data_IF_024952082044
#
_entry.id   IF_024952082044
#
_cell.length_a   1.000
_cell.length_b   1.000
_cell.length_c   1.000
_cell.angle_alpha   90.00
_cell.angle_beta   90.00
_cell.angle_gamma   90.00
#
_symmetry.space_group_name_H-M   'P 1'
#
loop_
_entity.id
_entity.type
_entity.pdbx_description
1 polymer ?
#
# COMPACT_ATOMS: atom_id res chain seq x y z
N UNK A 1 -0.48 -15.88 22.01
CA UNK A 1 0.54 -15.64 23.35
C UNK A 1 1.61 -16.37 23.27
N UNK A 2 2.66 -15.88 22.35
CA UNK A 2 3.88 -16.30 22.77
C UNK A 2 4.57 -16.46 23.88
N UNK A 3 4.61 -16.65 25.39
CA UNK A 3 5.37 -16.92 26.07
C UNK A 3 6.89 -16.99 25.66
N UNK A 4 7.27 -15.73 26.06
CA UNK A 4 8.72 -15.62 26.24
C UNK A 4 9.26 -16.47 27.12
N UNK A 5 10.29 -17.79 27.21
CA UNK A 5 11.59 -18.25 27.64
C UNK A 5 12.69 -17.45 26.92
N UNK A 6 12.77 -16.07 27.27
CA UNK A 6 14.36 -15.82 27.24
C UNK A 6 15.29 -16.33 28.31
N UNK A 7 15.71 -17.50 27.73
CA UNK A 7 17.43 -17.63 29.00
C UNK A 7 17.87 -16.81 28.33
N UNK A 8 18.33 -15.67 29.26
CA UNK A 8 19.31 -15.14 29.74
C UNK A 8 21.01 -15.60 29.59
N UNK A 9 20.94 -16.35 28.41
CA UNK A 9 22.42 -16.77 27.76
C UNK A 9 23.30 -15.83 27.55
N UNK A 10 23.96 -14.86 28.05
CA UNK A 10 25.25 -13.55 27.65
C UNK A 10 24.66 -13.37 26.83
N UNK A 11 24.03 -11.97 26.54
CA UNK A 11 23.93 -11.30 25.15
C UNK A 11 25.21 -10.79 24.85
N UNK A 12 25.75 -11.84 23.63
CA UNK A 12 26.51 -11.07 22.61
C UNK A 12 25.67 -10.04 21.85
N UNK A 13 25.72 -8.46 21.94
CA UNK A 13 24.97 -7.66 21.15
C UNK A 13 24.87 -7.66 19.87
N UNK A 14 26.22 -8.69 18.90
CA UNK A 14 25.94 -8.70 17.86
C UNK A 14 25.10 -10.15 17.16
N UNK A 15 24.52 -11.36 18.00
CA UNK A 15 23.74 -12.30 18.06
C UNK A 15 22.33 -11.72 17.95
N UNK A 16 21.57 -12.48 17.02
CA UNK A 16 20.11 -12.44 17.24
C UNK A 16 19.69 -13.12 18.55
N UNK A 17 18.39 -12.57 19.15
CA UNK A 17 18.50 -13.05 20.55
C UNK A 17 16.96 -14.54 20.19
N UNK A 18 17.53 -15.67 21.03
CA UNK A 18 16.40 -16.67 20.58
C UNK A 18 15.46 -16.32 21.20
N UNK A 19 13.97 -16.79 20.68
CA UNK A 19 12.93 -16.95 20.61
C UNK A 19 12.24 -18.47 20.59
N UNK A 20 11.96 -18.99 22.13
CA UNK A 20 11.33 -19.91 21.88
C UNK A 20 9.69 -19.64 22.25
N UNK A 21 9.26 -20.34 20.71
CA UNK A 21 7.85 -20.84 20.23
C UNK A 21 7.29 -22.34 20.34
N UNK A 22 6.13 -22.26 20.72
CA UNK A 22 5.69 -23.42 20.51
C UNK A 22 6.08 -24.24 19.60
N UNK A 23 5.85 -25.39 19.25
CA UNK A 23 6.01 -26.25 18.19
C UNK A 23 4.38 -26.26 17.17
N UNK A 24 3.29 -25.83 17.73
CA UNK A 24 1.66 -25.76 17.53
C UNK A 24 1.18 -24.77 17.25
N UNK A 25 2.02 -23.90 17.42
CA UNK A 25 1.89 -22.29 17.21
C UNK A 25 1.47 -22.33 15.55
N UNK A 26 0.79 -21.24 14.98
CA UNK A 26 -0.04 -20.81 13.81
C UNK A 26 1.25 -20.52 13.34
N UNK A 27 1.91 -19.63 14.07
CA UNK A 27 3.30 -18.97 13.37
C UNK A 27 4.43 -19.85 12.60
N UNK A 28 4.81 -20.54 13.71
CA UNK A 28 5.24 -22.03 13.07
C UNK A 28 5.18 -22.97 12.14
N UNK A 29 3.39 -23.39 12.24
CA UNK A 29 2.88 -23.91 11.29
C UNK A 29 2.65 -23.12 10.00
N UNK A 30 2.88 -21.74 9.87
CA UNK A 30 3.22 -20.75 8.90
C UNK A 30 4.34 -20.80 8.22
N UNK A 31 5.18 -20.47 9.38
CA UNK A 31 6.87 -20.76 8.70
C UNK A 31 7.26 -21.79 8.24
N UNK A 32 6.78 -22.91 8.27
CA UNK A 32 7.28 -24.33 7.43
C UNK A 32 6.33 -24.86 6.55
N UNK A 33 5.09 -24.04 6.82
CA UNK A 33 4.02 -24.48 5.86
C UNK A 33 4.51 -24.17 4.17
N UNK A 34 3.30 -24.60 3.22
CA UNK A 34 3.97 -24.53 2.12
C UNK A 34 3.16 -22.92 1.31
N UNK A 35 2.49 -22.03 2.38
CA UNK A 35 1.56 -20.92 2.07
C UNK A 35 2.91 -19.79 2.18
N UNK A 36 3.70 -20.03 2.90
CA UNK A 36 4.72 -18.87 3.52
C UNK A 36 6.04 -19.59 2.28
N UNK A 37 6.85 -20.98 2.13
CA UNK A 37 7.56 -21.08 1.31
C UNK A 37 7.41 -21.56 -0.25
N UNK A 38 6.54 -21.44 -0.68
CA UNK A 38 6.16 -21.70 -1.98
C UNK A 38 5.05 -20.88 -2.70
N UNK A 39 4.04 -20.33 -2.37
CA UNK A 39 3.18 -19.50 -2.52
C UNK A 39 3.12 -18.23 -2.43
N UNK A 40 3.78 -17.74 -1.69
CA UNK A 40 3.89 -16.01 -1.24
C UNK A 40 5.01 -15.75 -1.91
N UNK A 41 6.21 -16.23 -2.03
CA UNK A 41 7.18 -15.83 -3.21
C UNK A 41 6.85 -16.28 -4.22
N UNK A 42 6.11 -17.03 -5.26
CA UNK A 42 5.54 -17.02 -6.46
C UNK A 42 4.76 -15.65 -6.39
N UNK A 43 3.86 -15.10 -5.78
CA UNK A 43 2.90 -14.20 -5.76
C UNK A 43 3.99 -12.82 -5.74
N UNK A 44 4.65 -12.63 -4.67
CA UNK A 44 6.01 -11.98 -5.16
C UNK A 44 6.31 -11.78 -6.46
N UNK A 45 7.45 -12.82 -6.72
CA UNK A 45 7.96 -12.73 -8.07
C UNK A 45 7.13 -12.67 -9.50
N UNK A 46 5.57 -12.99 -8.96
CA UNK A 46 4.63 -12.26 -10.56
C UNK A 46 4.45 -10.80 -9.76
N UNK A 47 4.31 -10.49 -9.25
CA UNK A 47 4.03 -8.92 -8.56
C UNK A 47 5.45 -8.03 -9.12
N UNK A 48 6.54 -8.92 -8.82
CA UNK A 48 7.61 -8.22 -9.77
C UNK A 48 8.04 -7.84 -10.83
N UNK A 49 7.77 -9.64 -11.64
CA UNK A 49 7.71 -9.18 -13.53
C UNK A 49 6.78 -8.43 -13.86
N UNK A 50 5.37 -8.38 -13.54
CA UNK A 50 4.91 -7.39 -13.97
C UNK A 50 4.58 -6.10 -13.50
N UNK A 51 5.28 -5.80 -12.47
CA UNK A 51 5.19 -4.41 -11.71
C UNK A 51 6.16 -3.45 -11.70
N UNK A 52 7.63 -4.05 -11.83
CA UNK A 52 8.83 -3.17 -12.22
C UNK A 52 8.59 -2.96 -13.89
N UNK A 53 8.36 -3.83 -14.80
CA UNK A 53 8.40 -2.86 -16.32
C UNK A 53 7.40 -2.52 -16.16
N UNK A 54 6.07 -2.29 -15.36
CA UNK A 54 5.20 -0.82 -16.01
C UNK A 54 5.12 -0.04 -15.91
N UNK A 55 5.72 -0.08 -14.24
CA UNK A 55 6.27 1.49 -13.32
C UNK A 55 7.27 1.79 -14.01
N UNK A 56 8.58 0.80 -14.88
CA UNK A 56 9.15 1.70 -15.52
C UNK A 56 8.89 2.33 -16.31
N UNK A 57 8.32 1.76 -17.39
CA UNK A 57 7.27 2.43 -18.89
C UNK A 57 6.89 3.32 -18.16
N UNK A 58 5.77 3.36 -17.23
CA UNK A 58 5.12 4.85 -16.67
C UNK A 58 5.89 5.62 -16.29
N UNK A 59 7.10 6.15 -15.77
CA UNK A 59 8.05 6.56 -15.12
C UNK A 59 8.55 7.46 -16.43
N UNK A 60 8.97 6.25 -17.76
CA UNK A 60 9.62 7.22 -19.32
C UNK A 60 8.67 7.69 -19.89
N UNK A 61 6.99 7.08 -19.68
CA UNK A 61 5.71 8.00 -20.51
C UNK A 61 5.66 8.97 -19.42
N UNK A 62 5.31 9.09 -18.33
CA UNK A 62 5.22 10.36 -18.40
C UNK A 62 6.40 11.65 -18.12
N UNK A 63 7.12 11.54 -18.18
CA UNK A 63 8.86 12.29 -18.50
C UNK A 63 8.45 12.80 -19.63
N UNK A 64 7.94 12.00 -20.71
CA UNK A 64 7.89 12.74 -22.04
C UNK A 64 6.73 13.64 -22.29
N UNK A 65 5.31 13.36 -21.39
CA UNK A 65 4.05 13.71 -21.91
C UNK A 65 3.93 15.49 -20.27
N UNK A 66 5.18 15.87 -20.51
CA UNK A 66 4.85 17.23 -19.35
C UNK A 66 3.94 18.14 -19.14
N UNK A 67 2.91 18.05 -19.86
CA UNK A 67 2.00 19.25 -20.25
C UNK A 67 0.67 18.95 -19.17
N UNK A 68 0.66 18.56 -18.16
CA UNK A 68 -0.25 18.61 -17.32
C UNK A 68 0.73 18.57 -15.75
N UNK A 69 1.34 18.58 -15.35
CA UNK A 69 2.60 18.66 -14.14
C UNK A 69 1.70 18.47 -13.53
N UNK A 70 0.43 18.99 -12.82
CA UNK A 70 -0.01 18.52 -11.28
C UNK A 70 -0.60 17.41 -11.45
N UNK A 71 -1.27 16.79 -12.08
CA UNK A 71 -1.43 15.18 -12.23
C UNK A 71 -0.60 14.17 -12.43
N UNK A 72 0.94 14.57 -13.08
CA UNK A 72 1.65 13.92 -13.71
C UNK A 72 2.43 13.77 -12.38
N UNK A 73 2.99 14.72 -11.39
CA UNK A 73 3.80 14.51 -9.90
C UNK A 73 2.78 13.25 -9.54
N UNK A 74 1.53 13.67 -9.22
CA UNK A 74 0.89 12.24 -8.19
C UNK A 74 1.53 10.38 -8.89
N UNK A 75 1.04 10.22 -10.13
CA UNK A 75 1.48 9.39 -10.42
C UNK A 75 3.17 9.15 -11.06
N UNK A 76 3.84 10.03 -10.72
CA UNK A 76 5.08 9.93 -10.44
C UNK A 76 6.07 9.51 -9.39
N UNK A 77 4.70 9.92 -8.29
CA UNK A 77 4.58 9.64 -6.44
C UNK A 77 4.64 8.56 -6.69
N UNK A 78 3.41 7.54 -6.80
CA UNK A 78 3.00 6.53 -7.00
C UNK A 78 3.79 5.45 -7.65
N UNK A 79 4.33 5.65 -8.78
CA UNK A 79 4.83 5.05 -9.66
C UNK A 79 6.17 4.53 -8.82
N UNK A 80 6.96 5.45 -8.45
CA UNK A 80 8.43 5.42 -7.36
C UNK A 80 8.13 4.76 -6.42
N UNK A 81 7.27 5.02 -5.10
CA UNK A 81 6.96 4.53 -4.47
C UNK A 81 6.29 2.90 -4.62
N UNK A 82 5.98 1.91 -5.78
CA UNK A 82 5.86 0.87 -6.29
C UNK A 82 7.31 0.34 -6.33
N UNK A 83 8.05 1.01 -7.49
CA UNK A 83 9.33 0.41 -8.04
C UNK A 83 10.12 0.11 -6.44
N UNK A 84 10.22 1.08 -5.13
CA UNK A 84 10.58 0.64 -3.86
C UNK A 84 10.23 -0.58 -3.25
N UNK A 85 8.84 -0.45 -3.30
CA UNK A 85 8.18 -1.67 -2.72
C UNK A 85 9.12 -2.95 -3.69
N UNK A 86 8.55 -3.14 -4.73
CA UNK A 86 8.55 -4.18 -5.67
C UNK A 86 10.52 -4.69 -5.88
N UNK A 87 11.20 -3.80 -5.48
CA UNK A 87 12.19 -4.04 -5.30
C UNK A 87 12.74 -4.86 -3.99
N UNK A 88 11.77 -4.07 -3.06
CA UNK A 88 12.24 -4.82 -1.82
C UNK A 88 11.48 -6.09 -1.50
N UNK A 89 10.90 -6.84 -2.57
CA UNK A 89 10.47 -7.71 -2.41
C UNK A 89 11.29 -8.85 -2.59
N UNK A 90 12.46 -8.22 -3.66
CA UNK A 90 13.65 -9.29 -3.90
C UNK A 90 14.16 -10.12 -3.09
N UNK A 91 14.42 -9.43 -1.42
CA UNK A 91 15.01 -10.00 -0.56
C UNK A 91 13.70 -10.60 0.15
N UNK A 92 12.77 -10.61 0.63
CA UNK A 92 11.88 -11.31 0.70
C UNK A 92 11.19 -12.43 -0.02
N UNK A 93 11.43 -12.53 -1.87
CA UNK A 93 11.36 -14.00 -2.10
C UNK A 93 12.64 -14.75 -1.64
N UNK A 94 13.70 -14.16 -1.62
CA UNK A 94 15.29 -14.99 -1.06
C UNK A 94 14.86 -15.53 0.26
N UNK A 95 14.40 -14.57 1.01
CA UNK A 95 13.79 -15.20 2.30
C UNK A 95 12.70 -16.59 2.93
N UNK A 96 11.92 -16.03 1.85
CA UNK A 96 11.02 -17.70 2.06
C UNK A 96 11.42 -18.86 1.17
N UNK A 97 12.17 -18.61 -0.28
CA UNK A 97 12.98 -19.74 -0.66
C UNK A 97 14.01 -20.32 0.15
N UNK A 98 14.40 -19.88 1.50
CA UNK A 98 15.63 -20.15 1.97
C UNK A 98 14.97 -20.81 3.80
N UNK A 99 13.67 -21.31 3.57
CA UNK A 99 12.95 -21.48 4.71
C UNK A 99 12.96 -20.84 5.38
N UNK A 100 12.15 -19.52 4.84
CA UNK A 100 11.89 -18.37 6.32
C UNK A 100 13.63 -18.37 7.04
N UNK A 101 14.47 -18.30 6.74
CA UNK A 101 15.57 -18.23 7.12
C UNK A 101 16.15 -16.68 6.47
N UNK A 102 15.85 -15.51 7.35
CA UNK A 102 16.80 -14.29 7.17
C UNK A 102 18.55 -14.55 7.34
N UNK A 103 19.12 -13.93 6.53
CA UNK A 103 20.43 -14.03 6.52
C UNK A 103 21.43 -12.73 6.44
N UNK A 104 20.19 -11.80 6.12
CA UNK A 104 20.96 -10.25 5.78
C UNK A 104 21.12 -9.18 7.57
N UNK A 105 21.02 -9.71 8.20
CA UNK A 105 20.87 -9.24 9.31
C UNK A 105 19.51 -8.54 10.08
N UNK A 106 19.71 -7.46 11.08
CA UNK A 106 18.78 -6.88 11.71
C UNK A 106 18.21 -5.61 10.73
N UNK A 107 19.15 -4.58 10.50
CA UNK A 107 19.24 -3.32 9.83
C UNK A 107 18.68 -3.93 8.35
N UNK A 108 18.55 -4.86 7.81
CA UNK A 108 18.41 -4.93 6.63
C UNK A 108 16.62 -5.47 6.62
N UNK A 109 16.52 -5.91 7.96
CA UNK A 109 14.88 -6.50 7.76
C UNK A 109 14.64 -5.08 8.71
N UNK A 110 14.32 -4.46 9.19
CA UNK A 110 14.13 -3.59 9.68
C UNK A 110 13.49 -2.41 8.21
N UNK A 111 14.73 -2.29 7.70
CA UNK A 111 14.43 -1.48 6.49
C UNK A 111 13.40 -1.98 5.27
N UNK A 112 13.30 -3.23 4.80
CA UNK A 112 12.41 -3.79 4.10
C UNK A 112 11.66 -3.67 4.79
N UNK A 113 11.16 -4.14 5.82
CA UNK A 113 9.48 -4.21 6.76
C UNK A 113 8.82 -2.63 6.55
N UNK A 114 9.86 -1.63 7.09
CA UNK A 114 9.27 -0.50 6.78
C UNK A 114 9.42 0.09 5.55
N UNK A 115 9.86 -0.15 4.32
CA UNK A 115 9.59 0.25 3.14
C UNK A 115 8.37 -0.45 2.39
N UNK A 116 8.12 -2.18 2.83
CA UNK A 116 7.00 -2.56 3.07
C UNK A 116 5.52 -2.11 3.08
N UNK A 117 5.69 -1.72 4.70
CA UNK A 117 3.98 -1.16 4.87
C UNK A 117 4.26 0.16 4.43
N UNK A 118 5.37 1.10 4.50
CA UNK A 118 5.09 2.61 4.30
C UNK A 118 4.46 2.63 3.03
N UNK A 119 5.39 1.50 1.65
CA UNK A 119 4.54 1.68 0.51
C UNK A 119 3.21 1.64 0.31
N UNK A 120 2.43 0.61 0.74
CA UNK A 120 1.03 0.15 1.00
C UNK A 120 0.45 1.09 1.52
N UNK A 121 1.04 2.28 2.66
CA UNK A 121 0.25 3.06 3.27
C UNK A 121 0.12 4.68 2.40
N UNK A 122 1.20 4.67 1.30
CA UNK A 122 1.60 5.94 0.61
C UNK A 122 1.09 5.77 -0.26
N UNK A 123 0.60 4.19 -1.18
CA UNK A 123 -0.09 4.20 -2.44
C UNK A 123 -1.49 4.65 -1.74
N UNK A 124 -2.10 3.80 -1.13
CA UNK A 124 -3.95 4.04 -0.56
C UNK A 124 -4.12 5.40 -0.18
N UNK A 125 -3.19 6.29 0.01
CA UNK A 125 -3.18 7.67 0.42
C UNK A 125 -3.02 8.64 -0.82
N UNK A 126 -1.93 8.08 -1.68
CA UNK A 126 -1.46 8.83 -3.28
C UNK A 126 -3.30 8.72 -4.26
N UNK A 127 -3.55 7.24 -3.99
CA UNK A 127 -4.47 6.98 -4.72
C UNK A 127 -6.24 7.71 -4.28
N UNK A 128 -6.48 8.27 -2.84
CA UNK A 128 -7.27 9.07 -2.43
C UNK A 128 -7.59 10.50 -2.56
N UNK A 129 -6.20 10.65 -2.87
CA UNK A 129 -5.76 11.79 -3.50
C UNK A 129 -6.32 12.40 -4.79
N UNK A 130 -5.81 11.42 -5.82
CA UNK A 130 -6.02 11.19 -7.18
C UNK A 130 -7.79 11.28 -7.04
N UNK A 131 -8.44 10.51 -6.32
CA UNK A 131 -10.14 10.33 -6.54
C UNK A 131 -10.72 11.47 -5.79
N UNK A 132 -10.24 12.38 -5.33
CA UNK A 132 -10.91 13.21 -4.79
C UNK A 132 -10.24 14.66 -5.61
N UNK A 133 -9.58 14.55 -6.38
CA UNK A 133 -9.26 15.51 -7.25
C UNK A 133 -9.82 15.25 -8.86
N UNK A 134 -10.21 14.34 -8.92
CA UNK A 134 -10.99 13.69 -10.02
C UNK A 134 -12.35 14.38 -9.45
N UNK A 135 -12.95 14.07 -8.10
CA UNK A 135 -13.96 14.98 -7.25
C UNK A 135 -13.93 16.40 -7.55
N UNK A 136 -13.55 17.02 -6.92
CA UNK A 136 -12.97 18.10 -7.35
C UNK A 136 -12.97 19.20 -8.50
N UNK A 137 -12.66 18.33 -9.98
CA UNK A 137 -12.69 18.87 -11.18
C UNK A 137 -14.15 18.30 -11.51
N UNK A 138 -14.95 17.58 -11.17
CA UNK A 138 -16.21 16.97 -12.33
C UNK A 138 -17.39 17.74 -11.50
N UNK A 139 -17.59 17.54 -9.76
CA UNK A 139 -18.00 18.28 -8.94
C UNK A 139 -18.35 19.37 -8.83
N UNK A 140 -17.06 20.02 -8.41
CA UNK A 140 -16.68 21.53 -7.86
C UNK A 140 -16.05 21.85 -8.84
N UNK A 141 -16.01 22.20 -10.19
CA UNK A 141 -15.18 22.80 -11.35
C UNK A 141 -14.83 24.45 -11.24
N UNK A 142 -15.98 24.86 -10.59
CA UNK A 142 -14.93 26.70 -10.09
C UNK A 142 -14.07 26.75 -9.02
N UNK A 143 -14.42 25.93 -7.97
CA UNK A 143 -13.26 25.38 -6.80
C UNK A 143 -11.93 24.99 -7.59
N UNK A 144 -12.21 24.16 -8.11
CA UNK A 144 -10.95 23.31 -9.13
C UNK A 144 -10.18 24.43 -9.33
N UNK A 145 -10.51 25.58 -10.12
CA UNK A 145 -10.09 26.39 -10.90
C UNK A 145 -9.14 27.12 -10.22
N UNK A 146 -9.81 27.61 -8.93
CA UNK A 146 -9.23 28.61 -8.35
C UNK A 146 -8.18 27.87 -7.87
N UNK A 147 -8.06 26.53 -7.58
CA UNK A 147 -6.90 26.45 -6.71
C UNK A 147 -5.42 26.24 -7.50
N UNK A 148 -4.70 26.70 -7.10
CA UNK A 148 -2.89 26.30 -7.15
C UNK A 148 -2.84 24.95 -7.39
N UNK A 149 -3.48 24.67 -8.39
CA UNK A 149 -3.17 23.13 -8.38
C UNK A 149 -1.39 22.06 -8.56
N UNK A 150 -0.86 22.98 -9.22
CA UNK A 150 0.71 22.75 -9.35
C UNK A 150 0.87 22.29 -7.64
N UNK A 151 1.21 23.71 -6.60
CA UNK A 151 1.09 23.83 -5.39
C UNK A 151 0.70 22.72 -4.86
N UNK A 152 -0.63 23.08 -4.72
CA UNK A 152 -1.18 21.87 -3.80
C UNK A 152 -1.00 20.49 -4.32
N UNK A 153 -0.78 20.37 -5.22
CA UNK A 153 -0.59 18.77 -5.04
C UNK A 153 1.10 18.37 -4.49
N UNK A 154 2.20 19.76 -4.62
CA UNK A 154 3.56 19.54 -4.67
C UNK A 154 3.22 19.14 -2.52
N UNK A 155 2.56 19.99 -2.08
CA UNK A 155 2.44 19.83 -0.81
C UNK A 155 1.58 18.39 -0.41
N UNK A 156 0.81 18.09 -0.87
CA UNK A 156 0.11 16.66 -0.71
C UNK A 156 1.12 15.11 -0.76
N UNK A 157 2.07 15.24 -1.94
CA UNK A 157 2.92 14.28 -2.11
C UNK A 157 4.04 14.86 -0.67
N UNK A 158 4.21 15.98 -0.48
CA UNK A 158 5.10 16.26 1.24
C UNK A 158 4.32 15.44 2.16
N UNK A 159 2.41 15.79 2.42
CA UNK A 159 2.57 15.79 3.46
C UNK A 159 2.12 13.64 3.26
N UNK A 160 1.98 13.16 1.96
CA UNK A 160 1.79 11.74 2.43
C UNK A 160 3.03 11.31 2.29
N UNK A 161 4.55 12.04 2.49
CA UNK A 161 5.72 11.24 2.51
C UNK A 161 5.90 11.39 3.86
N UNK A 162 5.82 12.81 4.58
CA UNK A 162 5.50 12.85 6.02
C UNK A 162 4.99 11.48 7.06
N UNK A 163 4.11 11.55 6.22
CA UNK A 163 3.26 10.51 7.01
C UNK A 163 4.05 8.85 6.89
N UNK A 164 4.28 8.53 5.44
CA UNK A 164 5.00 7.76 5.60
C UNK A 164 5.78 7.28 6.38
N UNK A 165 7.38 8.76 6.63
CA UNK A 165 8.27 8.48 7.44
C UNK A 165 7.66 8.57 9.13
N UNK A 166 6.31 8.79 9.31
CA UNK A 166 5.97 8.92 10.89
C UNK A 166 5.67 7.59 11.11
N UNK A 167 4.95 7.31 9.75
CA UNK A 167 4.18 5.41 10.02
C UNK A 167 5.56 4.48 10.03
N UNK A 168 7.11 4.72 9.66
CA UNK A 168 8.13 3.78 9.59
C UNK A 168 8.79 3.78 10.51
N UNK A 169 8.76 5.17 11.08
CA UNK A 169 9.92 5.31 12.28
C UNK A 169 9.41 4.35 13.56
N UNK A 170 8.44 3.52 14.08
CA UNK A 170 8.21 2.73 15.12
C UNK A 170 8.66 1.10 14.81
N UNK A 171 8.71 1.28 13.07
CA UNK A 171 9.10 -0.21 12.65
C UNK A 171 10.74 -0.08 13.11
N UNK A 172 11.31 0.82 12.70
CA UNK A 172 12.59 1.07 12.19
C UNK A 172 13.21 1.12 13.56
N UNK A 173 12.76 1.21 14.41
CA UNK A 173 13.53 1.69 16.25
C UNK A 173 13.00 -0.09 16.64
N UNK A 174 12.01 -0.68 16.62
CA UNK A 174 11.42 -2.09 17.14
C UNK A 174 12.32 -3.21 16.30
N UNK A 175 13.04 -3.95 17.47
CA UNK A 175 13.72 -4.84 16.49
C UNK A 175 12.89 -5.96 15.82
N UNK A 176 13.34 -6.11 14.67
CA UNK A 176 12.34 -7.03 13.53
C UNK A 176 12.67 -8.85 13.66
N UNK A 177 14.14 -9.13 13.81
CA UNK A 177 14.50 -10.22 13.61
C UNK A 177 15.03 -10.99 15.05
N UNK A 178 14.19 -12.42 14.79
CA UNK A 178 14.49 -13.15 15.82
C UNK A 178 14.91 -14.39 15.42
N UNK A 179 15.74 -15.50 16.17
CA UNK A 179 15.95 -16.33 15.77
C UNK A 179 15.30 -17.68 16.99
N UNK A 180 14.37 -18.03 16.31
CA UNK A 180 13.43 -19.31 16.46
C UNK A 180 14.05 -20.23 16.78
N UNK A 181 13.99 -20.68 18.56
CA UNK A 181 14.70 -22.00 18.44
C UNK A 181 14.18 -23.27 18.46
N UNK A 182 12.90 -23.90 17.97
CA UNK A 182 12.43 -25.31 17.44
C UNK A 182 12.94 -25.58 15.86
N UNK A 183 13.20 -24.10 15.18
CA UNK A 183 13.31 -24.07 14.16
C UNK A 183 14.43 -24.10 13.57
N UNK A 184 15.36 -23.47 14.64
CA UNK A 184 17.11 -23.18 14.21
C UNK A 184 17.10 -21.90 13.47
N UNK A 185 15.88 -21.24 12.92
CA UNK A 185 15.98 -20.11 11.60
C UNK A 185 15.67 -19.11 12.48
N UNK A 186 16.57 -17.37 11.25
CA UNK A 186 15.88 -16.62 11.72
C UNK A 186 15.11 -16.23 10.95
N UNK A 187 14.40 -15.50 11.50
CA UNK A 187 13.02 -14.93 11.16
C UNK A 187 12.97 -13.43 10.81
N UNK A 188 12.54 -13.07 9.78
CA UNK A 188 12.02 -10.93 10.06
C UNK A 188 10.62 -10.93 9.19
N UNK A 189 9.79 -10.46 10.92
CA UNK A 189 8.50 -9.95 11.53
C UNK A 189 7.88 -10.73 11.05
N UNK A 190 8.08 -12.19 11.33
CA UNK A 190 6.99 -13.23 11.28
C UNK A 190 6.80 -13.81 12.41
N UNK A 191 7.98 -13.54 13.62
CA UNK A 191 7.65 -13.99 14.21
C UNK A 191 8.32 -13.09 15.58
N UNK A 192 7.32 -12.18 16.18
CA UNK A 192 7.86 -10.96 17.14
C UNK A 192 6.83 -11.57 18.78
N UNK A 193 7.70 -11.10 19.41
CA UNK A 193 7.78 -11.22 21.17
C UNK A 193 6.54 -9.90 21.19
N UNK A 194 5.44 -10.75 21.98
CA UNK A 194 4.40 -9.31 22.20
C UNK A 194 4.24 -8.93 23.83
N UNK A 195 5.32 -9.52 24.66
CA UNK A 195 5.85 -9.15 26.05
C UNK A 195 6.66 -8.00 25.80
N UNK A 196 7.30 -7.97 24.88
CA UNK A 196 8.66 -6.69 24.84
C UNK A 196 7.58 -5.74 24.79
N UNK A 197 7.47 -4.51 25.78
CA UNK A 197 7.11 -3.32 26.21
C UNK A 197 7.13 -2.56 24.69
N UNK A 198 7.85 -2.65 23.71
CA UNK A 198 8.04 -2.12 22.51
C UNK A 198 7.03 -2.54 21.30
N UNK A 199 7.21 -3.83 21.56
CA UNK A 199 5.77 -4.97 20.49
C UNK A 199 4.75 -4.63 21.00
N UNK A 200 4.38 -4.97 22.34
CA UNK A 200 2.79 -4.57 22.90
C UNK A 200 2.57 -2.99 22.50
N UNK A 201 3.24 -2.08 22.48
CA UNK A 201 3.14 -0.71 22.18
C UNK A 201 2.61 -0.84 20.21
N UNK A 202 4.00 -1.21 19.80
CA UNK A 202 3.25 -1.68 18.04
C UNK A 202 2.04 -1.78 17.53
N UNK A 203 1.42 -2.90 18.36
CA UNK A 203 -0.43 -3.60 18.21
C UNK A 203 -0.90 -2.07 17.94
N UNK A 204 -1.17 -1.16 19.01
CA UNK A 204 -2.15 -0.11 19.19
C UNK A 204 -1.83 0.94 17.95
N UNK A 205 -0.92 0.95 17.77
CA UNK A 205 -0.34 2.16 16.83
C UNK A 205 -0.62 0.80 15.34
N UNK A 206 -0.05 0.14 14.83
CA UNK A 206 -0.19 -0.54 13.45
C UNK A 206 -1.92 -0.69 13.12
N UNK A 207 -2.74 -0.83 14.51
CA UNK A 207 -4.44 -0.42 14.67
C UNK A 207 -4.93 0.92 13.96
N UNK A 208 -4.05 1.92 14.88
CA UNK A 208 -4.18 3.04 14.45
C UNK A 208 -3.86 3.75 12.98
N UNK A 209 -2.83 2.62 12.83
CA UNK A 209 -1.77 3.37 10.98
C UNK A 209 -2.98 2.63 9.94
N UNK A 210 -3.59 1.70 10.32
CA UNK A 210 -4.97 1.38 9.55
C UNK A 210 -5.65 1.65 9.00
N UNK A 211 -6.71 2.21 10.38
CA UNK A 211 -7.85 3.35 10.33
C UNK A 211 -7.38 4.73 9.56
N UNK A 212 -5.98 5.16 9.96
CA UNK A 212 -5.80 6.49 9.18
C UNK A 212 -5.38 6.28 8.03
N UNK A 213 -4.87 5.10 7.31
CA UNK A 213 -3.70 5.22 6.03
C UNK A 213 -4.71 4.19 5.01
N UNK A 214 -5.82 3.50 5.67
CA UNK A 214 -6.63 3.02 4.74
C UNK A 214 -8.00 2.71 4.76
N UNK A 215 -8.66 3.18 6.19
CA UNK A 215 -10.62 3.27 6.74
C UNK A 215 -10.81 4.46 5.92
N UNK A 216 -9.63 5.71 5.97
CA UNK A 216 -9.99 7.25 5.97
C UNK A 216 -9.61 7.38 4.41
N UNK A 217 -8.95 6.52 4.12
CA UNK A 217 -8.74 6.89 2.43
C UNK A 217 -9.71 6.02 1.57
N UNK A 218 -10.52 5.27 2.18
CA UNK A 218 -11.06 4.35 1.31
C UNK A 218 -12.85 4.86 1.42
N UNK A 219 -12.71 5.48 2.93
CA UNK A 219 -14.04 6.60 3.15
C UNK A 219 -13.99 7.81 1.67
N UNK A 220 -13.00 8.34 1.41
CA UNK A 220 -12.25 9.71 0.89
C UNK A 220 -13.09 9.03 -0.65
N UNK A 221 -12.40 7.82 -1.40
CA UNK A 221 -12.56 7.16 -2.83
C UNK A 221 -14.15 6.50 -2.54
N UNK A 222 -14.99 6.39 -1.57
CA UNK A 222 -16.31 5.94 -2.05
C UNK A 222 -17.11 6.73 -1.68
N UNK A 223 -16.87 8.35 -1.27
CA UNK A 223 -17.11 9.62 -1.36
C UNK A 223 -17.31 10.40 -2.54
N UNK A 224 -16.24 10.22 -3.37
CA UNK A 224 -15.74 10.65 -4.25
C UNK A 224 -16.07 10.48 -5.64
N UNK A 225 -16.21 8.82 -5.27
CA UNK A 225 -16.87 7.79 -6.71
C UNK A 225 -18.20 8.13 -6.69
N UNK A 226 -19.45 7.93 -5.79
CA UNK A 226 -20.58 8.50 -5.08
C UNK A 226 -20.61 9.21 -6.18
N UNK A 227 -20.20 11.01 -5.74
CA UNK A 227 -20.75 11.82 -5.97
C UNK A 227 -20.43 12.01 -7.43
N UNK A 228 -19.12 11.72 -8.25
CA UNK A 228 -18.90 11.70 -9.40
C UNK A 228 -19.82 10.83 -10.39
N UNK A 229 -20.07 9.91 -9.81
CA UNK A 229 -20.97 8.94 -10.79
C UNK A 229 -22.66 9.62 -10.48
N UNK A 230 -22.61 10.15 -9.37
CA UNK A 230 -24.41 10.62 -9.65
C UNK A 230 -24.39 12.30 -10.39
N UNK A 231 -23.48 12.61 -9.96
CA UNK A 231 -23.26 14.13 -10.79
C UNK A 231 -23.34 13.70 -12.17
N UNK A 232 -22.37 13.10 -12.87
CA UNK A 232 -22.55 12.87 -14.09
C UNK A 232 -23.75 11.79 -14.50
N UNK A 233 -24.34 10.90 -13.92
CA UNK A 233 -25.70 10.43 -14.12
C UNK A 233 -26.84 11.64 -14.44
N UNK A 234 -26.59 12.59 -14.10
CA UNK A 234 -27.73 13.65 -14.24
C UNK A 234 -27.23 14.26 -15.59
N UNK A 235 -25.92 14.31 -16.00
CA UNK A 235 -25.57 15.92 -17.30
C UNK A 235 -26.09 15.08 -18.45
N UNK A 236 -27.05 14.34 -18.62
CA UNK A 236 -27.54 13.61 -20.13
C UNK A 236 -26.45 13.83 -21.19
N UNK A 237 -25.04 13.62 -21.23
CA UNK A 237 -23.69 13.89 -21.54
C UNK A 237 -23.49 12.24 -21.56
N UNK A 238 -22.68 11.62 -22.50
CA UNK A 238 -21.81 10.31 -22.57
C UNK A 238 -20.99 9.86 -22.13
N UNK A 239 -21.10 10.17 -20.71
CA UNK A 239 -19.44 10.25 -19.65
C UNK A 239 -19.45 8.76 -19.25
N UNK A 240 -19.37 7.43 -19.76
CA UNK A 240 -19.50 6.06 -19.77
C UNK A 240 -18.35 6.38 -19.25
N UNK A 241 -17.16 6.57 -20.43
CA UNK A 241 -15.99 6.27 -20.50
C UNK A 241 -15.09 7.00 -19.16
N UNK A 242 -15.23 7.72 -18.44
CA UNK A 242 -14.74 8.38 -17.55
C UNK A 242 -15.31 7.34 -15.69
N UNK A 243 -17.04 7.40 -16.01
CA UNK A 243 -17.22 6.62 -15.12
C UNK A 243 -16.71 5.32 -15.06
N UNK A 244 -16.40 4.48 -15.82
CA UNK A 244 -15.77 3.31 -15.91
C UNK A 244 -14.38 3.00 -15.20
N UNK A 245 -13.52 4.40 -15.34
CA UNK A 245 -12.43 4.46 -15.06
C UNK A 245 -12.42 4.55 -13.83
N UNK A 246 -13.23 5.29 -13.53
CA UNK A 246 -13.57 5.72 -11.73
C UNK A 246 -13.89 4.71 -11.10
N UNK A 247 -14.87 3.74 -11.28
CA UNK A 247 -14.98 2.72 -10.86
C UNK A 247 -14.07 1.49 -10.89
N UNK A 248 -13.29 1.53 -11.57
CA UNK A 248 -12.11 0.59 -11.91
C UNK A 248 -11.23 0.97 -10.42
N UNK A 249 -10.82 2.17 -10.32
CA UNK A 249 -10.03 2.74 -9.96
C UNK A 249 -10.73 2.45 -8.39
N UNK A 250 -11.85 2.82 -7.93
CA UNK A 250 -12.49 2.00 -6.93
C UNK A 250 -12.20 0.63 -6.50
N UNK A 251 -12.47 -0.48 -7.59
CA UNK A 251 -13.20 -1.25 -7.44
C UNK A 251 -11.27 -1.94 -6.73
N UNK A 252 -9.85 -1.92 -7.59
CA UNK A 252 -8.67 -1.93 -7.56
C UNK A 252 -8.15 -1.43 -5.88
N UNK A 253 -9.03 -0.40 -5.59
CA UNK A 253 -8.59 -0.41 -4.32
C UNK A 253 -9.17 -1.15 -3.13
N UNK A 254 -10.77 -1.42 -3.90
CA UNK A 254 -11.58 -2.58 -2.79
C UNK A 254 -10.56 -3.77 -2.51
N UNK A 255 -10.62 -4.24 -3.74
CA UNK A 255 -9.78 -5.63 -4.02
C UNK A 255 -8.53 -5.75 -3.34
N UNK A 256 -7.52 -5.13 -3.65
CA UNK A 256 -6.10 -4.80 -2.79
C UNK A 256 -5.77 -4.47 -1.49
N UNK A 257 -6.79 -3.18 -1.14
CA UNK A 257 -6.33 -3.11 0.57
C UNK A 257 -7.74 -3.16 1.63
N UNK A 258 -8.93 -3.77 1.20
CA UNK A 258 -9.78 -3.65 2.34
C UNK A 258 -9.69 -5.39 2.53
N UNK A 259 -9.47 -6.48 2.11
CA UNK A 259 -9.20 -7.45 2.94
C UNK A 259 -7.67 -7.74 3.78
N UNK A 260 -6.86 -7.32 3.21
CA UNK A 260 -5.60 -6.85 3.85
C UNK A 260 -5.96 -5.96 4.90
N UNK A 261 -6.85 -4.90 5.01
CA UNK A 261 -7.16 -3.82 5.88
C UNK A 261 -7.95 -4.68 7.25
N UNK A 262 -9.22 -5.32 6.96
CA UNK A 262 -9.74 -6.37 7.29
C UNK A 262 -9.21 -7.42 8.32
N UNK A 263 -8.19 -8.34 7.32
CA UNK A 263 -7.46 -9.34 8.09
C UNK A 263 -6.70 -8.66 9.18
N UNK A 264 -5.69 -7.87 9.16
CA UNK A 264 -5.14 -6.96 9.84
C UNK A 264 -5.47 -6.66 10.94
N UNK A 265 -6.88 -6.02 11.19
CA UNK A 265 -7.62 -5.62 12.54
C UNK A 265 -8.14 -6.94 13.51
N UNK A 266 -8.50 -7.71 12.47
CA UNK A 266 -9.40 -8.61 13.16
C UNK A 266 -8.26 -9.79 13.72
N UNK A 267 -6.71 -10.10 12.92
CA UNK A 267 -5.78 -10.77 13.45
C UNK A 267 -5.43 -9.99 14.86
N UNK A 268 -4.71 -8.49 14.97
CA UNK A 268 -4.26 -7.63 15.86
C UNK A 268 -5.23 -7.66 17.21
N UNK A 269 -6.25 -7.78 16.42
CA UNK A 269 -7.45 -7.75 17.91
C UNK A 269 -7.92 -8.90 18.48
N UNK A 270 -7.72 -9.90 17.85
CA UNK A 270 -7.63 -11.47 18.14
C UNK A 270 -6.71 -11.71 19.00
N UNK A 271 -5.39 -11.33 19.03
CA UNK A 271 -4.06 -11.51 19.65
C UNK A 271 -3.94 -10.72 20.81
N UNK A 272 -4.44 -9.56 20.56
CA UNK A 272 -4.21 -8.40 21.89
C UNK A 272 -5.80 -8.99 23.13
N UNK A 273 -6.71 -9.34 22.23
CA UNK A 273 -7.82 -9.94 23.71
C UNK A 273 -7.32 -11.37 24.08
N UNK A 274 -7.54 -12.43 23.36
CA UNK A 274 -7.69 -13.84 23.26
C UNK A 274 -5.94 -14.57 23.28
N UNK A 275 -5.16 -13.73 22.47
CA UNK A 275 -3.57 -14.56 22.53
C UNK A 275 -3.60 -15.12 21.34
N UNK A 276 -4.90 -15.39 20.06
CA UNK A 276 -5.09 -16.44 19.26
C UNK A 276 -4.35 -15.94 17.96
N UNK A 277 -3.72 -16.74 17.20
CA UNK A 277 -3.06 -15.56 15.84
C UNK A 277 -3.14 -17.50 14.85
N UNK A 278 -4.41 -17.61 15.04
CA UNK A 278 -5.05 -18.33 13.64
C UNK A 278 -5.43 -17.89 12.62
N UNK A 279 -5.50 -16.93 12.45
CA UNK A 279 -5.75 -16.06 11.16
C UNK A 279 -4.43 -15.00 10.82
N UNK A 280 -3.11 -15.64 11.00
CA UNK A 280 -1.84 -15.39 10.76
C UNK A 280 -1.79 -15.28 8.91
N UNK A 281 -1.80 -16.45 9.16
CA UNK A 281 -1.44 -17.19 7.60
C UNK A 281 -2.44 -16.58 6.84
N UNK A 282 -4.03 -16.01 6.90
CA UNK A 282 -4.74 -15.07 5.99
C UNK A 282 -4.40 -14.30 5.58
N UNK A 283 -3.32 -13.78 7.05
CA UNK A 283 -3.16 -11.86 7.59
C UNK A 283 -2.15 -12.21 6.16
N UNK A 284 -0.93 -12.70 6.32
CA UNK A 284 -0.45 -12.39 5.35
C UNK A 284 -0.17 -13.02 3.90
N UNK A 285 -0.94 -13.81 3.56
CA UNK A 285 -1.97 -14.34 2.38
C UNK A 285 -2.57 -12.94 1.56
N UNK A 286 -3.08 -12.06 2.37
CA UNK A 286 -4.13 -11.02 2.64
C UNK A 286 -3.04 -9.57 2.17
N UNK A 287 -2.29 -9.38 2.99
CA UNK A 287 -1.06 -8.66 2.35
C UNK A 287 -0.14 -9.06 1.60
N UNK A 288 -0.10 -10.20 0.89
CA UNK A 288 0.98 -10.52 -0.17
C UNK A 288 -0.05 -10.13 -1.65
N UNK A 289 -1.47 -10.17 -1.74
CA UNK A 289 -2.29 -10.25 -2.64
C UNK A 289 -2.21 -8.11 -2.50
N UNK A 290 -2.27 -7.36 -1.32
CA UNK A 290 -2.32 -6.46 -1.78
C UNK A 290 -1.02 -5.59 -2.49
N UNK A 291 -0.03 -6.20 -2.32
CA UNK A 291 0.89 -6.01 -3.31
C UNK A 291 0.83 -5.68 -4.67
N UNK A 292 -0.10 -6.56 -5.37
CA UNK A 292 -0.29 -6.01 -6.78
C UNK A 292 -1.04 -5.31 -7.33
N UNK A 293 -1.64 -4.44 -6.36
CA UNK A 293 -2.04 -2.81 -6.37
C UNK A 293 -1.22 -2.25 -7.73
N UNK A 294 0.67 -2.74 -7.10
CA UNK A 294 1.73 -2.24 -8.04
C UNK A 294 1.81 -1.95 -9.13
N UNK A 295 1.33 -3.47 -9.33
CA UNK A 295 1.05 -4.15 -11.05
C UNK A 295 0.08 -2.80 -11.59
N UNK A 296 -1.25 -2.81 -10.94
CA UNK A 296 -2.44 -2.26 -11.30
C UNK A 296 -2.34 -0.80 -11.54
N UNK A 297 -1.59 0.12 -10.67
CA UNK A 297 -1.73 1.46 -10.69
C UNK A 297 -1.01 2.18 -11.90
N UNK A 298 -0.08 1.41 -12.89
CA UNK A 298 0.27 1.70 -14.30
C UNK A 298 -1.12 1.97 -15.21
N UNK A 299 -1.57 0.83 -14.97
CA UNK A 299 -2.86 0.76 -16.13
C UNK A 299 -3.69 1.91 -15.70
N UNK A 300 -4.33 2.18 -14.44
CA UNK A 300 -4.59 3.32 -14.02
C UNK A 300 -4.43 4.56 -14.60
N UNK A 301 -2.91 4.59 -14.25
CA UNK A 301 -2.41 5.89 -14.81
C UNK A 301 -2.46 6.15 -16.75
N UNK A 302 -2.46 5.15 -17.44
CA UNK A 302 -2.35 4.97 -18.67
C UNK A 302 -4.33 5.43 -18.87
N UNK A 303 -4.90 4.73 -18.41
CA UNK A 303 -6.46 4.74 -18.29
C UNK A 303 -6.89 6.43 -18.39
N UNK A 304 -6.54 6.59 -17.23
CA UNK A 304 -6.81 8.39 -16.45
C UNK A 304 -6.25 9.31 -17.52
N UNK A 305 -4.53 8.92 -18.10
CA UNK A 305 -4.06 9.95 -19.06
C UNK A 305 -5.00 10.00 -20.33
N UNK A 306 -5.22 9.00 -21.01
CA UNK A 306 -6.44 8.74 -22.15
C UNK A 306 -7.82 9.50 -22.05
N UNK A 307 -8.44 9.17 -21.11
CA UNK A 307 -9.88 9.88 -20.36
C UNK A 307 -9.55 11.36 -20.14
N UNK A 308 -8.41 11.63 -19.25
CA UNK A 308 -8.84 13.51 -19.05
C UNK A 308 -8.20 14.07 -20.59
N UNK A 309 -7.48 13.50 -21.58
CA UNK A 309 -7.33 14.01 -22.78
C UNK A 309 -8.78 14.19 -23.57
N UNK A 310 -9.51 13.21 -24.10
CA UNK A 310 -10.37 13.07 -24.64
C UNK A 310 -11.38 14.18 -23.94
N UNK A 311 -11.56 14.50 -22.70
CA UNK A 311 -12.08 15.73 -21.92
C UNK A 311 -11.93 16.56 -22.37
N UNK A 312 -10.48 17.26 -22.15
CA UNK A 312 -10.24 18.58 -22.42
C UNK A 312 -10.40 18.37 -23.86
N UNK A 313 -10.37 18.05 -24.85
CA UNK A 313 -10.92 18.51 -26.22
C UNK A 313 -12.40 18.56 -26.12
N UNK A 314 -13.56 17.36 -25.43
CA UNK A 314 -14.91 17.59 -25.87
C UNK A 314 -15.25 19.41 -24.80
N UNK A 315 -14.70 19.78 -23.81
CA UNK A 315 -14.93 20.77 -23.13
C UNK A 315 -14.35 22.14 -23.78
N UNK A 316 -13.23 21.90 -24.88
CA UNK A 316 -12.92 22.43 -25.68
C UNK A 316 -13.69 22.55 -27.00
N UNK A 317 -14.26 22.12 -27.44
CA UNK A 317 -15.60 22.03 -28.29
C UNK A 317 -16.51 22.64 -28.06
N UNK A 318 -17.51 22.49 -27.12
CA UNK A 318 -18.35 22.76 -26.78
C UNK A 318 -18.35 23.75 -26.04
N UNK A 319 -17.18 24.70 -25.68
CA UNK A 319 -17.08 25.62 -24.77
C UNK A 319 -16.80 27.11 -26.45
N UNK A 320 -16.48 26.54 -27.67
CA UNK A 320 -16.31 27.17 -28.92
C UNK A 320 -18.04 27.43 -29.22
N UNK A 321 -18.79 26.24 -28.93
CA UNK A 321 -20.00 26.13 -29.24
C UNK A 321 -21.51 26.98 -28.80
N UNK A 322 -20.48 27.45 -27.57
CA UNK A 322 -21.85 28.05 -26.84
C UNK A 322 -21.12 29.54 -26.32
N UNK A 323 -20.55 30.21 -27.19
CA UNK A 323 -20.19 31.63 -27.67
C UNK A 323 -21.45 31.87 -28.49
N UNK A 324 -22.64 32.89 -27.80
CA UNK A 324 -23.17 33.63 -28.53
C UNK A 324 -22.93 34.18 -29.47
N UNK A 325 -22.98 34.24 -30.98
CA UNK A 325 -22.94 35.19 -32.13
C UNK A 325 -23.57 36.64 -31.42
N UNK A 326 -22.90 37.16 -30.93
CA UNK A 326 -23.38 38.80 -30.25
C UNK A 326 -23.25 39.47 -31.63
N UNK A 327 -24.54 39.16 -32.88
CA UNK A 327 -24.98 40.64 -33.55
C UNK A 327 -25.43 42.21 -33.12
#
# INVERSE_FOLDING_TARGET
MYKLNITNQLLDPSTNPWLYVDSDDAATSYTTGILSTRVIPSLYILAMLVGIPSNTYILGFLRNKAKSFSTTILYLNLALSDLLLLLSLALRVHYHFNQNNWTFGEISCRLITALFYGNVYCSAQTIACISLKRYLAVVRPFLYRRLAKTKLTIWICFVVWFLFGAAVVPELLVRQSYRVAPLGVTTCHDVLPLEEKFHSMLVPFRLLMVCLCFIVPLLICIYAHVSVVYHLGRSGCDWRPFIRVSTLVFIIFGVCFFPSSILQITHYSCLYSNGDDRLYGYYRLAVCLCCFHSCLDPFLCILISKTTSSELQFISLNGIRQRPTVM
#
